data_IF_208995488174
#
_entry.id   IF_208995488174
#
_cell.length_a   1.000
_cell.length_b   1.000
_cell.length_c   1.000
_cell.angle_alpha   90.00
_cell.angle_beta   90.00
_cell.angle_gamma   90.00
#
_symmetry.space_group_name_H-M   'P 1'
#
loop_
_entity.id
_entity.type
_entity.pdbx_description
1 polymer ?
#
# COMPACT_ATOMS: atom_id res chain seq x y z
N UNK A 1 16.46 -1.71 16.35
CA UNK A 1 16.05 -0.50 15.63
C UNK A 1 14.44 -0.23 15.71
N UNK A 2 13.70 -1.37 14.39
CA UNK A 2 12.37 -0.87 14.37
C UNK A 2 11.53 -0.13 15.80
N UNK A 3 11.61 -1.20 16.88
CA UNK A 3 11.10 -1.00 17.69
C UNK A 3 11.65 0.64 18.95
N UNK A 4 12.76 0.90 18.54
CA UNK A 4 13.39 2.20 19.19
C UNK A 4 12.84 3.44 18.78
N UNK A 5 12.60 3.06 17.48
CA UNK A 5 12.27 4.17 16.65
C UNK A 5 10.76 4.24 17.08
N UNK A 6 9.88 3.78 16.64
CA UNK A 6 8.15 3.87 17.13
C UNK A 6 8.22 4.40 18.59
N UNK A 7 9.12 3.82 19.60
CA UNK A 7 9.08 4.31 21.05
C UNK A 7 9.30 5.84 21.67
N UNK A 8 10.44 6.11 20.61
CA UNK A 8 11.62 6.92 20.50
C UNK A 8 12.16 6.87 21.85
N UNK A 9 12.52 5.67 22.70
CA UNK A 9 13.61 5.19 23.82
C UNK A 9 14.60 5.80 23.15
N UNK A 10 15.04 6.45 22.53
CA UNK A 10 16.74 7.33 22.38
C UNK A 10 17.04 7.87 23.47
N UNK A 11 18.44 8.31 23.86
CA UNK A 11 18.31 8.98 24.50
C UNK A 11 18.79 10.68 23.93
N UNK A 12 18.88 10.76 22.37
CA UNK A 12 18.60 12.02 22.20
C UNK A 12 17.45 12.02 20.74
N UNK A 13 17.61 12.84 20.03
CA UNK A 13 17.00 12.94 18.48
C UNK A 13 17.63 12.72 17.40
N UNK A 14 19.30 12.83 17.50
CA UNK A 14 20.00 12.43 16.30
C UNK A 14 20.02 10.45 16.07
N UNK A 15 19.95 10.15 17.45
CA UNK A 15 20.34 8.20 17.45
C UNK A 15 18.42 8.07 17.04
N UNK A 16 17.75 8.78 16.87
CA UNK A 16 16.24 8.36 16.39
C UNK A 16 16.06 8.63 14.97
N UNK A 17 16.84 9.89 14.64
CA UNK A 17 17.10 9.81 12.78
C UNK A 17 17.85 8.92 12.54
N UNK A 18 19.00 8.87 13.21
CA UNK A 18 20.49 7.71 12.42
C UNK A 18 19.32 6.09 12.79
N UNK A 19 18.56 6.08 13.45
CA UNK A 19 17.77 4.55 13.62
C UNK A 19 16.59 4.67 12.58
N UNK A 20 15.90 5.64 12.38
CA UNK A 20 14.89 6.01 11.49
C UNK A 20 15.08 5.57 9.77
N UNK A 21 16.39 6.42 9.69
CA UNK A 21 17.18 7.08 8.36
C UNK A 21 17.83 5.00 8.21
N UNK A 22 18.14 4.69 9.12
CA UNK A 22 18.88 3.24 9.19
C UNK A 22 17.69 2.10 8.54
N UNK A 23 16.50 2.54 8.75
CA UNK A 23 15.40 1.58 8.76
C UNK A 23 14.69 1.71 7.45
N UNK A 24 14.50 2.91 6.89
CA UNK A 24 14.00 3.65 5.67
C UNK A 24 15.03 3.18 4.52
N UNK A 25 16.53 3.18 4.42
CA UNK A 25 17.21 3.22 3.46
C UNK A 25 17.92 1.31 4.08
N UNK A 26 17.22 0.36 4.50
CA UNK A 26 18.09 -0.70 5.23
C UNK A 26 19.26 -1.02 5.13
N UNK A 27 20.31 0.26 5.51
CA UNK A 27 21.56 0.50 5.20
C UNK A 27 21.91 1.48 6.84
N UNK A 28 23.00 1.35 7.33
CA UNK A 28 23.58 2.47 8.22
C UNK A 28 24.20 3.91 7.68
N UNK A 29 23.56 4.81 8.22
CA UNK A 29 23.93 5.83 7.46
C UNK A 29 25.54 6.10 7.41
N UNK A 30 26.50 5.89 8.47
CA UNK A 30 27.70 6.29 8.23
C UNK A 30 28.04 5.44 7.10
N UNK A 31 27.43 4.30 6.37
CA UNK A 31 27.63 3.80 5.68
C UNK A 31 27.00 4.21 4.09
N UNK A 32 26.76 5.19 4.21
CA UNK A 32 25.97 5.56 3.02
C UNK A 32 27.05 6.90 1.75
N UNK A 33 26.42 6.42 0.66
CA UNK A 33 26.78 7.52 -0.50
C UNK A 33 25.97 8.38 -0.42
N UNK A 34 26.76 9.14 -1.48
CA UNK A 34 25.64 10.25 -2.26
C UNK A 34 24.24 10.01 -2.84
N UNK A 35 24.44 8.90 -3.56
CA UNK A 35 23.50 8.13 -4.13
C UNK A 35 22.57 7.81 -3.22
N UNK A 36 22.79 7.11 -2.03
CA UNK A 36 21.68 6.77 -1.21
C UNK A 36 21.46 7.79 -0.71
N UNK A 37 21.76 9.00 -0.31
CA UNK A 37 20.97 9.92 0.33
C UNK A 37 20.06 11.19 -0.99
N UNK A 38 20.35 10.05 -2.32
CA UNK A 38 18.81 10.49 -3.17
C UNK A 38 17.82 9.74 -3.04
N UNK A 39 18.20 8.42 -3.12
CA UNK A 39 17.34 7.21 -3.37
C UNK A 39 16.32 7.22 -1.51
N UNK A 40 16.90 7.58 -0.38
CA UNK A 40 16.32 7.97 0.84
C UNK A 40 15.46 9.02 0.81
N UNK A 41 15.08 9.57 0.08
CA UNK A 41 13.75 10.64 0.46
C UNK A 41 12.60 9.58 -0.40
N UNK A 42 12.96 9.23 -1.83
CA UNK A 42 12.06 8.48 -2.28
C UNK A 42 11.32 6.78 -1.71
N UNK A 43 12.37 6.50 -0.38
CA UNK A 43 12.28 5.77 0.00
C UNK A 43 11.30 5.98 1.31
N UNK A 44 11.56 7.37 1.78
CA UNK A 44 10.80 7.67 2.96
C UNK A 44 9.76 8.18 2.25
N UNK A 45 9.49 8.64 1.47
CA UNK A 45 7.87 8.74 0.61
C UNK A 45 7.31 7.14 0.75
N UNK A 46 7.57 6.16 0.06
CA UNK A 46 7.13 4.85 0.34
C UNK A 46 7.00 4.49 1.09
N UNK A 47 7.88 4.76 2.27
CA UNK A 47 7.54 4.09 3.76
C UNK A 47 6.79 4.79 4.61
N UNK A 48 6.22 6.23 4.06
CA UNK A 48 4.64 6.77 4.73
C UNK A 48 3.56 6.58 4.17
N UNK A 49 3.57 5.71 2.39
CA UNK A 49 2.59 5.32 2.37
C UNK A 49 2.17 4.31 2.47
N UNK A 50 3.18 3.49 2.75
CA UNK A 50 2.79 2.21 3.33
C UNK A 50 2.24 2.23 4.88
N UNK A 51 2.67 3.03 5.60
CA UNK A 51 1.79 3.26 7.23
C UNK A 51 0.78 3.74 6.91
N UNK A 52 0.22 4.64 5.86
CA UNK A 52 -0.96 5.39 5.48
C UNK A 52 -1.92 4.12 5.44
N UNK A 53 -1.21 3.73 4.01
CA UNK A 53 -2.14 1.89 4.16
C UNK A 53 -2.81 1.07 4.91
N UNK A 54 -1.50 0.81 5.58
CA UNK A 54 -1.88 -0.28 7.13
C UNK A 54 -2.99 0.35 8.32
N UNK A 55 -2.55 1.61 8.23
CA UNK A 55 -3.49 2.26 9.31
C UNK A 55 -4.93 2.56 8.67
N UNK A 56 -4.96 2.62 7.36
CA UNK A 56 -6.53 2.49 6.85
C UNK A 56 -7.14 1.03 6.65
N UNK A 57 -5.73 0.07 6.74
CA UNK A 57 -6.74 -1.56 6.60
C UNK A 57 -6.95 -1.92 8.22
N UNK A 58 -5.75 -1.45 9.11
CA UNK A 58 -6.30 -1.69 10.71
C UNK A 58 -7.82 -0.80 11.05
N UNK A 59 -7.80 0.54 10.78
CA UNK A 59 -8.95 0.80 10.76
C UNK A 59 -10.15 0.74 10.52
N UNK A 60 -10.29 0.47 8.90
CA UNK A 60 -11.30 -0.91 8.58
C UNK A 60 -11.53 -2.44 9.34
N UNK A 61 -10.30 -2.62 9.72
CA UNK A 61 -10.86 -4.58 10.19
C UNK A 61 -11.24 -3.80 11.71
N UNK A 62 -10.54 -3.18 12.24
CA UNK A 62 -11.64 -2.50 13.91
C UNK A 62 -13.13 -1.89 13.96
N UNK A 63 -13.38 -1.11 12.69
CA UNK A 63 -15.15 -0.94 12.45
C UNK A 63 -15.94 -2.78 11.81
N UNK A 64 -15.23 -3.26 11.89
CA UNK A 64 -16.26 -4.54 11.51
C UNK A 64 -16.59 -5.65 12.58
N UNK A 65 -17.43 -6.38 12.98
CA UNK A 65 -18.40 -6.93 14.18
C UNK A 65 -16.80 -7.60 14.75
N UNK A 66 -16.61 -8.37 15.59
CA UNK A 66 -15.70 -9.51 15.54
C UNK A 66 -16.36 -10.96 15.08
N UNK A 67 -17.67 -11.03 14.63
CA UNK A 67 -17.98 -12.08 13.81
C UNK A 67 -17.90 -12.17 12.69
N UNK A 68 -17.37 -11.30 11.70
CA UNK A 68 -17.31 -10.91 9.96
C UNK A 68 -16.14 -11.19 9.81
N UNK A 69 -15.39 -12.93 10.15
CA UNK A 69 -14.44 -13.09 9.63
C UNK A 69 -14.58 -13.73 8.05
N UNK A 70 -15.49 -13.44 7.64
CA UNK A 70 -15.89 -13.53 5.94
C UNK A 70 -15.55 -12.72 4.72
N UNK A 71 -15.50 -11.54 5.47
CA UNK A 71 -14.56 -10.47 4.32
C UNK A 71 -13.44 -10.43 4.34
N UNK A 72 -12.62 -10.08 3.63
CA UNK A 72 -10.89 -9.76 3.04
C UNK A 72 -10.84 -8.06 2.71
N UNK A 73 -10.10 -7.70 3.35
CA UNK A 73 -10.22 -6.21 3.10
C UNK A 73 -8.63 -5.89 2.86
N UNK A 74 -8.95 -4.99 1.45
CA UNK A 74 -7.49 -4.66 0.76
C UNK A 74 -7.35 -2.98 0.68
N UNK A 75 -6.51 -3.06 1.11
CA UNK A 75 -6.04 -1.35 0.80
C UNK A 75 -5.84 -0.77 -0.59
N UNK A 76 -6.14 -0.68 -1.76
CA UNK A 76 -5.95 -0.58 -2.87
C UNK A 76 -5.40 1.21 -3.44
N UNK A 77 -4.51 1.18 -4.29
CA UNK A 77 -3.96 2.43 -4.86
C UNK A 77 -3.54 2.56 -5.77
N UNK A 78 -4.34 3.69 -7.08
CA UNK A 78 -3.75 3.71 -8.41
C UNK A 78 -3.15 5.10 -8.73
N UNK A 79 -1.80 4.96 -8.82
CA UNK A 79 -1.75 6.75 -9.55
C UNK A 79 -1.76 6.20 -10.91
N UNK A 80 -2.70 7.90 -11.52
CA UNK A 80 -2.80 7.73 -12.72
C UNK A 80 -0.95 8.74 -13.24
N UNK A 81 -1.19 9.04 -15.20
CA UNK A 81 0.28 9.45 -15.57
C UNK A 81 -0.17 11.13 -15.10
N UNK A 82 -1.06 11.66 -14.47
CA UNK A 82 -1.38 12.90 -14.04
C UNK A 82 -0.51 13.17 -12.45
N UNK A 83 -0.05 11.59 -11.97
CA UNK A 83 0.32 12.02 -10.66
C UNK A 83 -0.07 11.86 -9.46
N UNK A 84 -1.72 11.87 -9.80
CA UNK A 84 -3.16 11.81 -9.10
C UNK A 84 -3.04 10.28 -8.72
N UNK A 85 -3.02 10.40 -7.06
CA UNK A 85 -3.28 9.24 -6.60
C UNK A 85 -4.39 8.58 -5.75
N UNK A 86 -5.24 7.83 -6.43
CA UNK A 86 -6.78 7.58 -6.02
C UNK A 86 -6.53 6.13 -5.20
N UNK A 87 -7.12 6.18 -3.75
CA UNK A 87 -6.72 5.58 -2.88
C UNK A 87 -8.40 5.01 -2.20
N UNK A 88 -8.73 3.64 -2.00
CA UNK A 88 -9.86 3.04 -1.43
C UNK A 88 -9.51 1.74 -0.63
N UNK A 89 -10.44 1.36 0.14
CA UNK A 89 -10.18 0.88 1.00
C UNK A 89 -11.33 -0.41 0.14
N UNK A 90 -11.35 -1.53 -0.53
CA UNK A 90 -12.39 -2.66 -0.41
C UNK A 90 -12.42 -3.54 0.62
N UNK A 91 -13.96 -3.98 0.39
CA UNK A 91 -14.07 -4.83 1.24
C UNK A 91 -14.75 -5.66 0.11
N UNK A 92 -14.63 -7.20 0.72
CA UNK A 92 -14.89 -7.94 -0.25
C UNK A 92 -15.29 -9.21 0.43
N UNK A 93 -16.38 -10.23 0.50
CA UNK A 93 -16.74 -11.36 1.02
C UNK A 93 -15.90 -12.57 0.17
N UNK A 94 -15.65 -13.23 1.57
CA UNK A 94 -14.19 -14.56 0.52
C UNK A 94 -15.39 -15.35 -0.51
N UNK A 95 -16.63 -15.28 0.17
CA UNK A 95 -17.65 -16.72 -1.04
C UNK A 95 -17.51 -15.83 -2.13
N UNK A 96 -17.58 -14.50 -2.33
CA UNK A 96 -17.63 -13.67 -3.61
C UNK A 96 -16.25 -13.67 -4.50
N UNK A 97 -15.45 -13.69 -3.80
CA UNK A 97 -13.93 -12.95 -3.85
C UNK A 97 -13.37 -14.40 -4.86
N UNK A 98 -13.51 -16.05 -4.17
CA UNK A 98 -13.69 -17.15 -4.73
C UNK A 98 -14.39 -17.23 -5.60
N UNK A 99 -15.96 -16.93 -5.69
CA UNK A 99 -16.11 -17.45 -7.11
C UNK A 99 -15.45 -16.30 -8.12
N UNK A 100 -15.18 -15.42 -8.26
CA UNK A 100 -14.51 -14.43 -9.41
C UNK A 100 -13.37 -15.03 -9.73
N UNK A 101 -12.45 -15.89 -9.63
CA UNK A 101 -11.50 -16.52 -9.23
C UNK A 101 -11.61 -17.29 -11.29
N UNK A 102 -12.67 -17.81 -10.90
CA UNK A 102 -12.78 -18.69 -12.20
C UNK A 102 -13.37 -17.60 -13.43
N UNK A 103 -13.81 -16.77 -13.09
CA UNK A 103 -13.77 -15.54 -14.26
C UNK A 103 -12.59 -14.75 -14.91
N UNK A 104 -12.07 -14.40 -14.00
CA UNK A 104 -10.60 -13.93 -13.92
C UNK A 104 -9.67 -15.36 -14.35
N UNK A 105 -9.65 -16.22 -14.34
CA UNK A 105 -9.10 -17.42 -14.95
C UNK A 105 -9.70 -17.39 -16.59
N UNK A 106 -11.02 -17.56 -17.13
CA UNK A 106 -11.58 -17.63 -18.26
C UNK A 106 -10.74 -15.86 -19.26
N UNK A 107 -11.02 -14.93 -18.42
CA UNK A 107 -10.48 -13.44 -18.82
C UNK A 107 -8.96 -14.32 -19.31
N UNK A 108 -8.00 -14.59 -18.50
CA UNK A 108 -6.75 -14.74 -18.88
C UNK A 108 -6.57 -16.01 -20.10
N UNK A 109 -7.97 -16.53 -20.94
CA UNK A 109 -7.84 -17.65 -21.60
C UNK A 109 -8.13 -16.77 -23.11
N UNK A 110 -8.91 -15.86 -22.80
CA UNK A 110 -9.94 -15.60 -23.84
C UNK A 110 -9.00 -13.69 -24.49
N UNK A 111 -8.54 -13.29 -23.34
CA UNK A 111 -7.84 -11.98 -23.57
C UNK A 111 -6.61 -11.49 -23.46
N UNK A 112 -5.85 -10.80 -24.57
CA UNK A 112 -4.35 -10.96 -24.40
C UNK A 112 -3.46 -9.96 -23.56
N UNK A 113 -2.61 -9.81 -22.89
CA UNK A 113 -2.19 -9.04 -21.35
C UNK A 113 -2.28 -7.62 -21.45
N UNK A 114 -2.46 -6.59 -22.76
CA UNK A 114 -2.31 -5.44 -23.42
C UNK A 114 -4.11 -5.17 -22.71
N UNK A 115 -5.17 -6.37 -23.46
CA UNK A 115 -5.84 -6.11 -23.24
C UNK A 115 -6.97 -6.01 -21.79
N UNK A 116 -5.95 -7.39 -21.09
CA UNK A 116 -6.15 -7.58 -19.38
C UNK A 116 -5.52 -6.06 -18.74
N UNK A 117 -4.51 -5.61 -19.25
CA UNK A 117 -3.79 -3.95 -18.65
C UNK A 117 -5.02 -3.27 -18.66
N UNK A 118 -5.61 -3.20 -20.33
CA UNK A 118 -6.86 -2.22 -20.45
C UNK A 118 -7.85 -2.30 -19.41
N UNK A 119 -8.60 -3.50 -19.41
CA UNK A 119 -9.26 -3.71 -18.76
C UNK A 119 -9.34 -2.99 -16.84
N UNK A 120 -7.98 -3.60 -16.45
CA UNK A 120 -8.15 -3.06 -15.26
C UNK A 120 -7.61 -1.92 -14.81
N UNK A 121 -7.35 -0.97 -15.95
CA UNK A 121 -7.10 0.58 -15.91
C UNK A 121 -8.96 1.01 -15.95
N UNK A 122 -9.30 0.60 -16.82
CA UNK A 122 -11.15 0.73 -16.58
C UNK A 122 -11.91 0.34 -15.66
N UNK A 123 -11.45 -0.81 -15.33
CA UNK A 123 -12.63 -0.86 -13.87
C UNK A 123 -11.75 -0.15 -12.73
N UNK A 124 -10.69 -0.51 -12.63
CA UNK A 124 -10.08 0.58 -11.54
C UNK A 124 -10.53 1.94 -11.56
N UNK A 125 -10.46 2.87 -12.54
CA UNK A 125 -10.91 4.09 -13.13
C UNK A 125 -12.48 4.54 -12.16
N UNK A 126 -13.31 3.10 -12.98
CA UNK A 126 -14.74 3.14 -12.26
C UNK A 126 -14.76 3.12 -10.82
N UNK A 127 -14.26 2.44 -10.53
CA UNK A 127 -14.23 1.66 -8.62
C UNK A 127 -13.88 3.05 -7.89
N UNK A 128 -12.50 3.73 -8.27
CA UNK A 128 -12.18 4.72 -7.49
C UNK A 128 -12.24 6.30 -8.11
N UNK A 129 -13.25 6.43 -9.41
CA UNK A 129 -13.48 7.54 -9.26
C UNK A 129 -15.03 8.10 -8.95
N UNK A 130 -15.64 6.98 -8.15
CA UNK A 130 -16.84 6.93 -7.55
C UNK A 130 -16.73 8.11 -6.65
N UNK A 131 -16.02 8.58 -5.71
CA UNK A 131 -15.40 9.61 -4.62
C UNK A 131 -15.86 11.25 -5.42
N UNK A 132 -16.07 11.49 -6.54
CA UNK A 132 -16.39 12.92 -7.04
C UNK A 132 -17.45 13.70 -7.01
N UNK A 133 -18.74 12.57 -6.44
CA UNK A 133 -19.74 13.77 -6.60
C UNK A 133 -20.84 13.37 -5.10
#
# INVERSE_FOLDING_TARGET
PFFVVLTKQTANIEDWLIALATIVNQRPVDSWRDTDLQIFSTRLHDFSDRFQALESVVAAELKIPAKSNNQEIRHVSIMNSSGKNHRKIIRVKKKTLSGMKSIVSELNKTLANDELEALLLLIGDQILSEEQN
#
